data_IF_794763915120
#
_entry.id   IF_794763915120
#
_cell.length_a   1.000
_cell.length_b   1.000
_cell.length_c   1.000
_cell.angle_alpha   90.00
_cell.angle_beta   90.00
_cell.angle_gamma   90.00
#
_symmetry.space_group_name_H-M   'P 1'
#
loop_
_entity.id
_entity.type
_entity.pdbx_description
1 polymer ?
#
# COMPACT_ATOMS: atom_id res chain seq x y z
N UNK A 1 21.29 47.80 -4.13
CA UNK A 1 21.84 47.45 -2.59
C UNK A 1 20.70 47.07 -1.75
N UNK A 2 19.31 47.68 -2.34
CA UNK A 2 18.48 47.41 -1.16
C UNK A 2 17.47 46.82 -1.83
N UNK A 3 16.89 46.80 -3.16
CA UNK A 3 15.98 45.73 -3.93
C UNK A 3 16.77 44.25 -3.74
N UNK A 4 18.16 44.48 -3.96
CA UNK A 4 18.73 42.94 -3.71
C UNK A 4 18.85 41.82 -2.80
N UNK A 5 18.71 42.88 -2.07
CA UNK A 5 18.52 42.43 0.16
C UNK A 5 17.69 41.80 0.36
N UNK A 6 16.01 42.56 -0.47
CA UNK A 6 15.08 42.46 -0.05
C UNK A 6 14.63 41.08 -0.64
N UNK A 7 14.96 40.85 -1.92
CA UNK A 7 14.87 39.59 -2.89
C UNK A 7 15.68 38.81 -2.09
N UNK A 8 16.63 39.13 -1.54
CA UNK A 8 17.49 37.19 -0.96
C UNK A 8 16.65 36.98 0.61
N UNK A 9 16.42 37.97 1.17
CA UNK A 9 15.71 37.86 2.34
C UNK A 9 14.10 37.06 2.09
N UNK A 10 13.24 37.49 0.93
CA UNK A 10 12.35 36.97 0.04
C UNK A 10 12.43 35.36 0.26
N UNK A 11 13.65 34.94 -0.78
CA UNK A 11 13.77 34.13 -1.27
C UNK A 11 14.13 33.19 0.22
N UNK A 12 14.58 33.32 1.41
CA UNK A 12 15.04 32.71 2.65
C UNK A 12 13.74 32.48 3.27
N UNK A 13 12.97 33.30 3.38
CA UNK A 13 11.65 33.21 3.89
C UNK A 13 11.01 32.27 3.38
N UNK A 14 10.88 31.95 1.39
CA UNK A 14 10.36 31.38 0.53
C UNK A 14 10.62 29.68 1.07
N UNK A 15 11.82 29.83 1.19
CA UNK A 15 12.60 28.12 1.22
C UNK A 15 12.58 27.89 2.79
N UNK A 16 12.09 28.51 3.97
CA UNK A 16 12.08 27.73 5.00
C UNK A 16 10.82 27.69 5.28
N UNK A 17 9.50 28.32 4.75
CA UNK A 17 7.92 28.05 4.75
C UNK A 17 8.17 26.83 3.50
N UNK A 18 8.46 26.51 2.71
CA UNK A 18 8.61 25.10 1.68
C UNK A 18 9.17 23.97 2.57
N UNK A 19 10.26 24.31 3.04
CA UNK A 19 10.83 23.26 4.27
C UNK A 19 9.95 23.27 5.28
N UNK A 20 8.87 23.69 5.60
CA UNK A 20 7.70 22.98 6.91
C UNK A 20 6.57 22.41 5.93
N UNK A 21 7.02 22.37 5.01
CA UNK A 21 5.44 22.12 4.11
C UNK A 21 6.06 20.46 3.92
N UNK A 22 7.06 20.01 3.33
CA UNK A 22 7.58 18.90 3.03
C UNK A 22 7.58 17.94 4.41
N UNK A 23 7.77 17.80 5.41
CA UNK A 23 7.10 16.87 6.66
C UNK A 23 5.96 16.61 6.15
N UNK A 24 5.24 17.78 6.30
CA UNK A 24 3.68 17.69 6.25
C UNK A 24 2.93 16.66 5.22
N UNK A 25 3.21 16.88 3.99
CA UNK A 25 2.91 15.98 3.23
C UNK A 25 3.48 15.04 3.46
N UNK A 26 4.26 14.91 3.58
CA UNK A 26 4.52 13.67 3.86
C UNK A 26 3.99 12.43 5.13
N UNK A 27 3.63 13.09 6.12
CA UNK A 27 2.62 12.37 6.88
C UNK A 27 1.12 12.13 6.66
N UNK A 28 0.89 12.96 5.65
CA UNK A 28 -0.30 13.34 5.00
C UNK A 28 -0.76 11.72 4.43
N UNK A 29 0.95 11.59 3.38
CA UNK A 29 0.63 10.76 2.17
C UNK A 29 0.98 9.30 3.04
N UNK A 30 1.53 9.25 4.25
CA UNK A 30 1.43 8.26 5.15
C UNK A 30 0.31 7.08 5.83
N UNK A 31 -0.65 8.68 6.62
CA UNK A 31 -1.58 8.20 7.02
C UNK A 31 -2.72 7.65 6.26
N UNK A 32 -2.56 8.20 4.69
CA UNK A 32 -3.82 7.87 3.95
C UNK A 32 -3.14 6.61 3.37
N UNK A 33 -2.05 6.48 2.67
CA UNK A 33 -1.33 4.87 2.70
C UNK A 33 -1.78 4.05 3.55
N UNK A 34 -1.97 4.03 4.94
CA UNK A 34 -1.78 3.46 5.94
C UNK A 34 -3.95 2.90 6.04
N UNK A 35 -4.32 4.03 5.97
CA UNK A 35 -5.78 3.80 5.79
C UNK A 35 -6.10 2.83 4.62
N UNK A 36 -5.23 2.76 3.15
CA UNK A 36 -5.77 1.71 2.47
C UNK A 36 -5.51 0.52 2.71
N UNK A 37 -4.64 0.54 3.42
CA UNK A 37 -3.75 -1.25 3.86
C UNK A 37 -4.64 -1.45 4.88
N UNK A 38 -5.46 -0.65 5.61
CA UNK A 38 -6.51 -1.29 6.59
C UNK A 38 -7.34 -2.03 5.85
N UNK A 39 -7.87 -0.64 4.61
CA UNK A 39 -9.16 -1.57 3.36
C UNK A 39 -8.48 -3.05 2.87
N UNK A 40 -7.66 -2.85 2.63
CA UNK A 40 -6.61 -4.16 1.97
C UNK A 40 -6.86 -5.24 3.01
N UNK A 41 -6.37 -5.31 3.92
CA UNK A 41 -6.81 -6.62 5.23
C UNK A 41 -8.26 -6.80 5.29
N UNK A 42 -8.68 -5.40 5.50
CA UNK A 42 -10.53 -5.64 5.83
C UNK A 42 -10.75 -6.74 4.50
N UNK A 43 -10.35 -6.20 3.30
CA UNK A 43 -10.62 -7.36 1.98
C UNK A 43 -10.25 -8.88 1.78
N UNK A 44 -8.90 -8.95 2.12
CA UNK A 44 -8.13 -10.35 2.02
C UNK A 44 -9.13 -11.16 3.29
N UNK A 45 -9.48 -10.49 4.88
CA UNK A 45 -10.02 -10.88 5.88
C UNK A 45 -11.58 -11.75 5.31
N UNK A 46 -12.15 -10.40 4.67
CA UNK A 46 -13.86 -10.96 4.28
C UNK A 46 -14.02 -11.85 3.70
N UNK A 47 -12.99 -12.14 2.17
CA UNK A 47 -12.94 -12.67 1.18
C UNK A 47 -13.81 -14.12 1.49
N UNK A 48 -14.34 -14.97 0.73
CA UNK A 48 -14.62 -16.45 0.48
C UNK A 48 -13.36 -17.08 0.71
N UNK A 49 -13.10 -18.26 1.47
CA UNK A 49 -12.21 -19.29 1.11
C UNK A 49 -11.82 -19.62 -0.53
N UNK A 50 -13.16 -19.95 -0.86
CA UNK A 50 -12.93 -20.68 -2.36
C UNK A 50 -12.87 -19.36 -3.13
N UNK A 51 -13.54 -18.07 -3.20
CA UNK A 51 -12.81 -16.98 -3.76
C UNK A 51 -11.00 -16.93 -3.88
N UNK A 52 -10.73 -17.04 -2.45
CA UNK A 52 -9.87 -17.52 -2.24
C UNK A 52 -8.41 -18.16 -2.98
N UNK A 53 -9.60 -19.73 -2.82
CA UNK A 53 -8.48 -20.82 -3.67
C UNK A 53 -8.35 -20.89 -5.30
N UNK A 54 -9.67 -19.80 -5.93
CA UNK A 54 -10.04 -20.05 -7.19
C UNK A 54 -9.05 -19.28 -8.16
N UNK A 55 -8.60 -19.91 -9.30
CA UNK A 55 -8.27 -18.68 -10.40
C UNK A 55 -8.12 -17.71 -10.23
N UNK A 56 -9.42 -16.93 -10.34
CA UNK A 56 -10.02 -15.94 -10.30
C UNK A 56 -10.03 -14.95 -9.59
N UNK A 57 -8.93 -15.21 -8.46
CA UNK A 57 -8.80 -14.52 -7.20
C UNK A 57 -7.77 -13.38 -7.39
N UNK A 58 -8.72 -12.31 -6.26
CA UNK A 58 -7.89 -11.12 -6.62
C UNK A 58 -6.42 -10.71 -6.11
N UNK A 59 -5.97 -12.01 -5.61
CA UNK A 59 -4.11 -12.62 -5.15
C UNK A 59 -4.07 -13.56 -5.94
N UNK A 60 -3.60 -13.64 -6.49
CA UNK A 60 -3.11 -14.73 -7.44
C UNK A 60 -1.91 -15.15 -7.09
N UNK A 61 -1.85 -16.91 -7.40
CA UNK A 61 -0.74 -17.64 -6.46
C UNK A 61 0.44 -17.37 -7.61
N UNK A 62 1.72 -17.05 -5.76
CA UNK A 62 3.03 -16.75 -6.45
C UNK A 62 3.56 -17.95 -7.49
N UNK A 63 4.28 -17.05 -8.27
CA UNK A 63 4.85 -16.23 -8.67
C UNK A 63 3.98 -15.12 -9.68
N UNK A 64 2.55 -15.11 -10.03
CA UNK A 64 1.84 -14.57 -10.45
C UNK A 64 1.51 -13.38 -9.31
N UNK A 65 1.62 -11.81 -10.04
CA UNK A 65 1.01 -10.62 -9.24
C UNK A 65 0.07 -9.96 -10.03
N UNK A 66 -1.10 -9.57 -9.33
CA UNK A 66 -2.27 -8.57 -9.90
C UNK A 66 -1.80 -7.47 -9.49
N UNK A 67 -1.89 -6.63 -10.22
CA UNK A 67 -1.44 -4.90 -10.08
C UNK A 67 -2.53 -4.15 -10.61
N UNK A 68 -2.92 -3.16 -9.92
CA UNK A 68 -3.88 -2.28 -10.32
C UNK A 68 -3.35 -0.74 -9.51
N UNK A 69 -3.77 0.21 -10.55
CA UNK A 69 -4.03 1.27 -9.64
C UNK A 69 -5.25 1.79 -9.21
N UNK A 70 -4.82 2.39 -8.43
CA UNK A 70 -5.87 2.91 -6.92
C UNK A 70 -5.93 4.54 -6.56
N UNK A 71 -7.04 5.34 -6.37
CA UNK A 71 -7.02 6.45 -5.72
C UNK A 71 -7.01 6.29 -4.48
N UNK A 72 -6.40 6.68 -3.14
CA UNK A 72 -6.31 6.36 -2.16
C UNK A 72 -6.68 7.14 -1.60
N UNK A 73 -7.29 8.60 -1.99
CA UNK A 73 -7.93 10.01 -1.11
C UNK A 73 -7.64 10.76 -2.31
N UNK A 74 -8.73 12.35 -1.58
CA UNK A 74 -7.93 13.67 -2.49
C UNK A 74 -7.68 14.07 -1.46
N UNK A 75 -6.68 15.47 -2.14
CA UNK A 75 -6.39 16.69 -1.11
C UNK A 75 -7.27 17.66 -1.82
N UNK A 76 -7.48 18.53 -0.45
CA UNK A 76 -8.07 19.60 -0.85
C UNK A 76 -7.90 20.45 -2.12
N UNK A 77 -8.71 20.92 -2.76
CA UNK A 77 -9.01 21.16 -4.34
C UNK A 77 -8.90 20.05 -5.37
N UNK A 78 -9.41 18.79 -4.90
CA UNK A 78 -9.53 17.95 -5.40
C UNK A 78 -8.68 16.57 -6.17
N UNK A 79 -7.64 16.90 -6.17
CA UNK A 79 -6.19 16.82 -6.28
C UNK A 79 -6.51 15.30 -6.38
N UNK A 80 -6.19 14.16 -7.06
CA UNK A 80 -6.28 12.59 -6.65
C UNK A 80 -4.93 12.19 -5.88
N UNK A 81 -4.67 11.61 -4.90
CA UNK A 81 -3.89 10.85 -4.54
C UNK A 81 -3.74 9.33 -5.14
N UNK A 82 -2.73 8.87 -5.94
CA UNK A 82 -2.72 8.05 -6.34
C UNK A 82 -1.76 6.96 -5.69
N UNK A 83 -1.51 5.69 -6.45
CA UNK A 83 -0.53 4.63 -6.39
C UNK A 83 -1.04 3.53 -6.49
N UNK A 84 0.00 2.59 -6.91
CA UNK A 84 -0.20 0.58 -7.16
C UNK A 84 -0.14 0.13 -6.18
N UNK A 85 -1.30 -0.53 -6.15
CA UNK A 85 -1.58 -2.26 -5.49
C UNK A 85 -1.13 -3.75 -6.03
N UNK A 86 -0.34 -3.90 -5.75
CA UNK A 86 0.09 -5.46 -6.15
C UNK A 86 -0.11 -6.41 -4.80
N UNK A 87 -1.13 -7.11 -5.79
CA UNK A 87 -1.52 -8.69 -4.49
C UNK A 87 -0.99 -9.84 -5.05
N UNK A 88 -0.67 -10.58 -4.48
CA UNK A 88 -0.29 -12.39 -4.52
C UNK A 88 -0.64 -12.81 -3.59
N UNK A 89 -0.82 -14.09 -3.26
CA UNK A 89 -0.70 -15.57 -2.34
C UNK A 89 0.30 -16.64 -2.62
N UNK A 90 0.35 -17.32 -1.80
CA UNK A 90 1.04 -17.98 -1.62
C UNK A 90 0.95 -19.30 -0.20
N UNK A 91 0.59 -20.51 -0.82
CA UNK A 91 0.51 -21.46 0.06
C UNK A 91 1.22 -22.23 0.93
N UNK A 92 1.08 -22.49 1.67
CA UNK A 92 1.87 -23.23 3.42
C UNK A 92 2.38 -24.70 2.96
N UNK A 93 3.02 -25.05 2.78
CA UNK A 93 4.48 -26.01 2.14
C UNK A 93 3.61 -27.23 2.56
N UNK A 94 2.36 -27.20 4.13
CA UNK A 94 2.18 -28.11 4.53
C UNK A 94 0.50 -28.34 4.06
N UNK A 95 0.34 -27.39 2.98
CA UNK A 95 -1.35 -27.54 2.20
C UNK A 95 -1.28 -28.98 1.49
N UNK A 96 -2.25 -29.91 1.62
CA UNK A 96 -2.23 -31.34 0.90
C UNK A 96 -1.42 -32.39 1.40
N UNK A 97 -1.02 -32.12 2.52
CA UNK A 97 -0.10 -32.91 3.33
C UNK A 97 -0.32 -34.01 4.30
N UNK A 98 -1.27 -35.50 4.02
CA UNK A 98 -1.52 -35.88 5.04
C UNK A 98 -1.06 -36.27 6.14
N UNK A 99 0.20 -36.32 5.96
CA UNK A 99 1.34 -36.89 7.18
C UNK A 99 1.55 -35.98 8.05
N UNK A 100 1.84 -34.46 7.91
CA UNK A 100 2.00 -33.28 8.53
C UNK A 100 0.05 -32.71 8.95
N UNK A 101 -0.26 -32.59 8.20
CA UNK A 101 -1.65 -32.25 8.06
C UNK A 101 -2.82 -32.99 7.98
N UNK A 102 -3.14 -33.66 9.41
CA UNK A 102 -4.29 -34.93 9.06
C UNK A 102 -5.46 -34.64 9.47
N UNK A 103 -5.81 -32.87 9.49
CA UNK A 103 -7.18 -32.50 9.25
C UNK A 103 -7.62 -31.70 8.16
N UNK A 104 -6.10 -31.93 7.15
CA UNK A 104 -6.66 -31.52 5.51
C UNK A 104 -6.48 -29.92 5.47
N UNK A 105 -6.21 -28.70 6.88
CA UNK A 105 -6.44 -27.41 6.90
C UNK A 105 -5.47 -27.03 5.72
N UNK A 106 -6.19 -25.85 4.77
CA UNK A 106 -5.67 -25.04 3.82
C UNK A 106 -5.51 -24.09 4.47
N UNK A 107 -4.19 -23.24 4.19
CA UNK A 107 -3.50 -22.09 4.70
C UNK A 107 -2.83 -21.26 3.72
N UNK A 108 -3.12 -20.09 4.06
CA UNK A 108 -2.80 -19.34 2.77
C UNK A 108 -2.58 -18.00 3.53
N UNK A 109 -0.65 -17.21 2.62
CA UNK A 109 -1.09 -16.55 2.55
C UNK A 109 -1.43 -15.51 1.58
N UNK A 110 -1.65 -13.90 2.24
CA UNK A 110 -2.32 -13.07 0.81
C UNK A 110 -1.29 -12.10 1.51
N UNK A 111 -0.69 -11.64 0.68
CA UNK A 111 -0.02 -10.67 0.54
C UNK A 111 -0.18 -9.14 -0.45
N UNK A 112 -0.47 -8.08 -0.01
CA UNK A 112 -1.23 -6.86 -0.51
C UNK A 112 0.28 -5.73 -0.58
N UNK A 113 1.05 -5.31 -1.44
CA UNK A 113 2.08 -4.00 -1.59
C UNK A 113 1.44 -3.27 -1.98
N UNK A 114 1.22 -1.91 -1.60
CA UNK A 114 1.01 -0.45 -1.98
C UNK A 114 2.31 0.45 -2.43
N UNK A 115 2.54 0.88 -3.72
CA UNK A 115 3.61 1.42 -4.47
C UNK A 115 3.03 2.80 -4.28
N UNK A 116 3.53 3.69 -3.57
CA UNK A 116 3.54 5.49 -3.70
C UNK A 116 4.68 6.42 -3.99
N UNK A 117 4.47 7.52 -4.00
CA UNK A 117 5.76 8.35 -4.93
C UNK A 117 5.22 9.55 -3.16
N UNK A 118 6.52 10.30 -2.52
CA UNK A 118 6.35 11.56 -2.13
C UNK A 118 7.74 12.38 -2.33
N UNK A 119 8.05 13.77 -2.90
CA UNK A 119 8.68 14.32 -2.93
C UNK A 119 9.43 13.55 -4.15
N UNK A 120 9.38 12.89 -5.05
CA UNK A 120 10.05 12.40 -5.96
C UNK A 120 10.99 10.79 -5.57
N UNK A 121 10.35 10.86 -4.21
CA UNK A 121 10.89 9.32 -3.78
C UNK A 121 9.97 8.31 -4.00
N UNK A 122 10.13 7.02 -4.12
CA UNK A 122 9.23 6.14 -4.09
C UNK A 122 9.34 5.00 -2.79
N UNK A 123 7.93 4.91 -2.11
CA UNK A 123 7.62 4.67 -1.31
C UNK A 123 7.06 2.33 -1.36
N UNK A 124 7.11 1.96 -0.13
CA UNK A 124 6.53 0.70 -0.36
C UNK A 124 5.85 0.26 0.77
N UNK A 125 4.67 0.13 0.98
CA UNK A 125 4.36 -0.64 2.23
C UNK A 125 3.40 -1.72 2.08
N UNK A 126 3.43 -3.00 2.82
CA UNK A 126 2.98 -4.25 2.92
C UNK A 126 2.28 -4.76 3.41
N UNK A 127 1.05 -5.15 3.76
CA UNK A 127 0.16 -5.97 4.67
C UNK A 127 0.11 -7.44 3.76
N UNK A 128 -0.01 -8.55 5.04
CA UNK A 128 0.60 -9.80 5.09
C UNK A 128 -1.03 -9.75 5.61
N UNK A 129 -1.92 -10.78 5.45
CA UNK A 129 -2.61 -11.64 6.15
C UNK A 129 -2.80 -13.40 5.80
N UNK A 130 -3.05 -14.03 6.90
CA UNK A 130 -2.80 -15.35 6.49
C UNK A 130 -4.31 -15.89 6.74
N UNK A 131 -4.95 -16.81 6.29
CA UNK A 131 -5.89 -17.81 6.56
C UNK A 131 -5.88 -19.22 6.82
N UNK A 132 -6.74 -19.40 7.43
CA UNK A 132 -6.48 -21.03 7.53
C UNK A 132 -8.20 -21.31 7.90
N UNK A 133 -8.61 -22.70 6.89
CA UNK A 133 -9.68 -23.20 7.39
C UNK A 133 -9.76 -24.55 6.72
#
# INVERSE_FOLDING_TARGET
MAMTMLTVLGLTMLKMSLNITAPRQWTLQQAITDAYLTYEKSLAQRQTFEDITSAESLWPVSPAVSTTTVVFGRLPGGREITGTVSRTRSADTNNANTANNPAGMQVWQLQSVVRYSVGGRTYLKSRTVVRAQ
#
